data_IF_584643176585
#
_entry.id   IF_584643176585
#
_cell.length_a   1.000
_cell.length_b   1.000
_cell.length_c   1.000
_cell.angle_alpha   90.00
_cell.angle_beta   90.00
_cell.angle_gamma   90.00
#
_symmetry.space_group_name_H-M   'P 1'
#
loop_
_entity.id
_entity.type
_entity.pdbx_description
1 polymer ?
#
# COMPACT_ATOMS: atom_id res chain seq x y z
N UNK A 1 4.13 14.93 -10.77
CA UNK A 1 3.83 13.86 -10.12
C UNK A 1 3.12 12.53 -10.90
N UNK A 2 4.06 11.67 -11.05
CA UNK A 2 3.57 10.49 -12.25
C UNK A 2 2.51 9.05 -11.26
N UNK A 3 1.77 8.78 -11.43
CA UNK A 3 0.99 7.81 -10.48
C UNK A 3 0.65 5.95 -11.62
N UNK A 4 0.82 5.38 -10.68
CA UNK A 4 1.10 4.25 -11.36
C UNK A 4 -0.08 3.13 -10.52
N UNK A 5 -0.38 2.84 -11.01
CA UNK A 5 -1.57 1.37 -10.54
C UNK A 5 -0.49 0.36 -10.60
N UNK A 6 -0.49 -0.23 -9.71
CA UNK A 6 0.01 -1.29 -9.10
C UNK A 6 -0.49 -2.94 -8.79
N UNK A 7 0.08 -3.65 -9.46
CA UNK A 7 -0.61 -5.23 -8.76
C UNK A 7 0.33 -6.03 -8.63
N UNK A 8 0.21 -6.84 -7.31
CA UNK A 8 1.58 -7.92 -6.93
C UNK A 8 0.77 -8.85 -5.74
N UNK A 9 1.81 -10.00 -5.80
CA UNK A 9 1.16 -10.92 -5.25
C UNK A 9 1.75 -10.95 -3.90
N UNK A 10 0.45 -10.84 -2.72
CA UNK A 10 1.54 -10.86 -1.82
C UNK A 10 1.51 -12.38 -0.99
N UNK A 11 2.86 -12.01 -0.07
CA UNK A 11 3.06 -13.38 0.46
C UNK A 11 2.25 -13.56 1.74
N UNK A 12 1.52 -14.48 1.54
CA UNK A 12 0.57 -14.38 2.71
C UNK A 12 1.06 -14.68 4.41
N UNK A 13 2.32 -15.15 4.39
CA UNK A 13 2.91 -15.50 5.80
C UNK A 13 3.31 -14.52 6.13
N UNK A 14 4.07 -13.10 5.21
CA UNK A 14 4.23 -12.31 5.78
C UNK A 14 3.06 -11.10 5.68
N UNK A 15 2.00 -11.40 5.64
CA UNK A 15 1.04 -10.30 5.61
C UNK A 15 0.34 -9.74 6.90
N UNK A 16 0.86 -10.76 7.87
CA UNK A 16 0.27 -10.34 9.06
C UNK A 16 1.07 -8.99 9.82
N UNK A 17 2.76 -9.48 9.32
CA UNK A 17 3.76 -8.80 9.54
C UNK A 17 3.71 -7.38 8.85
N UNK A 18 3.44 -7.17 8.03
CA UNK A 18 3.28 -5.94 7.57
C UNK A 18 2.07 -4.99 7.91
N UNK A 19 0.57 -5.61 8.17
CA UNK A 19 -0.12 -4.86 8.80
C UNK A 19 0.27 -4.52 10.23
N UNK A 20 0.79 -5.62 11.12
CA UNK A 20 1.07 -4.58 11.94
C UNK A 20 2.48 -3.84 12.55
N UNK A 21 3.03 -3.73 10.96
CA UNK A 21 3.88 -2.72 11.21
C UNK A 21 3.11 -0.97 10.32
N UNK A 22 2.32 -1.57 9.33
CA UNK A 22 1.30 -0.03 9.45
C UNK A 22 0.62 0.49 10.09
N UNK A 23 0.02 -0.63 11.16
CA UNK A 23 -0.66 -0.24 12.67
C UNK A 23 0.31 0.62 13.77
N UNK A 24 1.34 0.22 13.25
CA UNK A 24 2.50 0.83 14.25
C UNK A 24 3.34 1.73 13.68
N UNK A 25 2.95 2.80 12.52
CA UNK A 25 3.48 3.68 12.32
C UNK A 25 5.22 3.65 10.98
N UNK A 26 5.91 2.47 11.24
CA UNK A 26 6.98 1.97 11.28
C UNK A 26 7.41 2.40 10.08
N UNK A 27 6.64 2.37 8.65
CA UNK A 27 6.73 2.43 7.04
C UNK A 27 6.76 4.05 7.25
N UNK A 28 5.66 4.56 8.46
CA UNK A 28 5.39 5.70 8.19
C UNK A 28 6.84 6.82 8.20
N UNK A 29 7.49 6.34 8.78
CA UNK A 29 8.82 6.93 9.39
C UNK A 29 9.97 7.01 8.34
N UNK A 30 9.72 6.33 7.75
CA UNK A 30 10.90 6.07 5.92
C UNK A 30 10.45 7.24 5.32
N UNK A 31 11.65 8.28 5.22
CA UNK A 31 11.32 9.13 4.58
C UNK A 31 12.36 8.91 3.12
N UNK A 32 11.76 9.65 1.73
CA UNK A 32 10.34 10.22 1.97
C UNK A 32 9.36 10.14 1.02
N UNK A 33 8.97 8.39 1.19
CA UNK A 33 8.00 7.50 0.68
C UNK A 33 7.25 7.05 1.41
N UNK A 34 7.39 6.92 2.60
CA UNK A 34 6.91 5.90 3.98
C UNK A 34 5.42 6.64 4.31
N UNK A 35 5.29 7.83 4.10
CA UNK A 35 3.83 8.30 4.61
C UNK A 35 3.09 8.26 3.27
N UNK A 36 2.96 8.11 2.25
CA UNK A 36 2.60 7.86 0.65
C UNK A 36 2.49 6.37 0.72
N UNK A 37 3.80 5.56 0.78
CA UNK A 37 3.22 3.71 1.00
C UNK A 37 2.59 3.69 1.64
N UNK A 38 2.60 3.74 3.09
CA UNK A 38 1.62 3.57 4.06
C UNK A 38 0.77 3.77 3.65
N UNK A 39 0.31 4.74 3.45
CA UNK A 39 -1.61 5.20 3.25
C UNK A 39 -1.61 4.74 1.83
N UNK A 40 -1.08 4.32 0.81
CA UNK A 40 -1.38 3.18 -0.34
C UNK A 40 -1.81 2.05 -0.28
N UNK A 41 -0.46 1.24 1.08
CA UNK A 41 -1.07 0.03 1.20
C UNK A 41 -1.98 -0.32 2.30
N UNK A 42 -2.41 0.63 3.61
CA UNK A 42 -3.46 0.57 4.11
C UNK A 42 -4.72 0.33 3.30
N UNK A 43 -5.00 1.57 2.30
CA UNK A 43 -5.97 1.33 1.14
C UNK A 43 -5.86 0.30 -0.02
N UNK A 44 -4.96 -0.21 0.04
CA UNK A 44 -4.75 -1.39 -0.50
C UNK A 44 -5.90 -2.42 -1.22
N UNK A 45 -6.11 -3.08 -2.41
CA UNK A 45 -7.25 -3.65 -2.40
C UNK A 45 -6.96 -5.57 -2.61
N UNK A 46 -7.20 -6.33 -2.76
CA UNK A 46 -7.38 -7.67 -3.16
C UNK A 46 -8.28 -8.27 -4.01
N UNK A 47 -8.04 -8.78 -4.98
CA UNK A 47 -8.97 -9.47 -5.98
C UNK A 47 -8.70 -11.14 -5.00
N UNK A 48 -10.41 -12.01 -5.82
CA UNK A 48 -10.30 -13.38 -5.47
C UNK A 48 -8.93 -14.07 -5.99
N UNK A 49 -8.52 -13.56 -6.71
CA UNK A 49 -7.17 -14.62 -7.76
C UNK A 49 -6.16 -14.38 -6.37
N UNK A 50 -6.53 -13.84 -5.53
CA UNK A 50 -5.05 -12.92 -4.42
C UNK A 50 -4.07 -12.18 -4.85
N UNK A 51 -4.61 -11.25 -5.85
CA UNK A 51 -3.58 -10.18 -6.07
C UNK A 51 -3.94 -9.07 -5.63
N UNK A 52 -2.90 -8.05 -4.67
CA UNK A 52 -3.25 -7.23 -4.28
C UNK A 52 -3.13 -6.04 -5.26
N UNK A 53 -4.04 -4.65 -4.82
CA UNK A 53 -3.58 -3.45 -6.00
C UNK A 53 -3.72 -2.49 -4.84
N UNK A 54 -3.24 -1.28 -5.87
CA UNK A 54 -2.71 -0.38 -4.99
C UNK A 54 -2.30 0.82 -6.01
N UNK A 55 -2.75 2.17 -5.78
CA UNK A 55 -1.98 3.00 -6.29
C UNK A 55 -0.87 4.05 -6.23
N UNK A 56 0.16 4.08 -6.46
CA UNK A 56 1.66 4.80 -6.00
C UNK A 56 1.82 5.96 -6.51
N UNK A 57 1.98 7.25 -5.83
CA UNK A 57 2.28 8.29 -5.96
C UNK A 57 3.66 8.07 -6.42
N UNK A 58 4.37 8.39 -7.70
CA UNK A 58 5.42 8.32 -7.80
C UNK A 58 6.23 9.81 -7.60
N UNK A 59 6.73 9.87 -6.48
CA UNK A 59 7.99 11.01 -5.63
C UNK A 59 9.09 11.01 -6.78
N UNK A 60 9.92 9.68 -7.43
CA UNK A 60 10.75 9.49 -8.54
C UNK A 60 11.00 10.10 -9.45
N UNK A 61 12.10 11.43 -9.52
CA UNK A 61 13.10 11.66 -10.35
C UNK A 61 14.21 11.57 -9.44
N UNK A 62 15.04 10.46 -9.76
CA UNK A 62 15.89 9.25 -9.27
C UNK A 62 16.76 9.33 -8.12
N UNK A 63 17.05 9.33 -6.97
CA UNK A 63 17.44 7.70 -6.38
C UNK A 63 16.75 6.94 -5.50
N UNK A 64 15.34 6.71 -5.10
CA UNK A 64 14.71 6.43 -4.28
C UNK A 64 13.55 5.19 -3.94
N UNK A 65 13.98 4.98 -5.58
CA UNK A 65 13.06 3.55 -5.86
C UNK A 65 13.97 2.23 -5.50
N UNK A 66 14.82 2.24 -4.74
CA UNK A 66 15.47 1.06 -4.31
C UNK A 66 15.48 0.73 -2.93
N UNK A 67 15.21 1.35 -2.13
CA UNK A 67 14.36 1.05 -0.71
C UNK A 67 12.94 0.70 -0.84
N UNK A 68 12.04 1.34 -1.72
CA UNK A 68 10.86 1.37 -1.79
C UNK A 68 10.76 -0.18 -1.83
N UNK A 69 11.67 -0.36 -3.19
CA UNK A 69 10.97 -1.74 -3.66
C UNK A 69 11.50 -2.41 -2.94
N UNK A 70 12.73 -2.62 -2.05
CA UNK A 70 13.04 -3.60 -1.83
C UNK A 70 12.02 -3.79 -0.27
N UNK A 71 11.33 -2.57 0.19
CA UNK A 71 10.23 -3.05 0.80
C UNK A 71 9.26 -4.19 0.23
N UNK A 72 8.88 -3.49 -0.55
CA UNK A 72 8.07 -4.32 -1.74
C UNK A 72 8.19 -5.39 -1.78
N UNK A 73 9.54 -5.47 -2.63
CA UNK A 73 9.95 -7.11 -2.94
C UNK A 73 10.04 -8.29 -1.84
N UNK A 74 9.87 -7.67 0.17
CA UNK A 74 10.22 -8.53 0.99
C UNK A 74 8.52 -9.03 1.36
N UNK A 75 7.49 -8.13 0.96
CA UNK A 75 6.35 -8.56 0.98
C UNK A 75 5.31 -9.14 -0.39
N UNK A 76 5.69 -8.50 -1.07
CA UNK A 76 5.30 -8.88 -2.62
C UNK A 76 5.92 -9.76 -3.92
N UNK A 77 5.53 -10.37 -4.45
CA UNK A 77 6.26 -10.67 -5.38
C UNK A 77 5.12 -10.52 -7.11
N UNK A 78 6.10 -10.68 -8.64
CA UNK A 78 5.35 -10.55 -9.70
C UNK A 78 4.89 -9.24 -9.63
N UNK A 79 5.66 -8.13 -9.08
CA UNK A 79 4.97 -6.20 -8.92
C UNK A 79 5.10 -6.31 -10.58
N UNK A 80 3.58 -5.21 -10.90
CA UNK A 80 3.85 -4.88 -11.77
C UNK A 80 3.02 -3.50 -11.81
N UNK A 81 3.47 -2.91 -12.60
CA UNK A 81 2.91 -1.34 -13.03
C UNK A 81 2.58 -0.65 -13.87
N UNK A 82 1.59 0.08 -14.29
CA UNK A 82 1.07 0.37 -15.18
C UNK A 82 0.83 1.97 -14.90
N UNK A 83 1.12 2.97 -15.66
CA UNK A 83 1.02 4.50 -15.61
C UNK A 83 -0.73 4.81 -15.72
N UNK A 84 -1.03 5.63 -14.68
CA UNK A 84 -2.51 6.45 -14.61
C UNK A 84 -2.55 7.44 -14.29
N UNK A 85 -3.78 8.06 -14.40
CA UNK A 85 -3.94 9.27 -14.00
C UNK A 85 -4.37 9.40 -12.65
N UNK A 86 -4.02 10.53 -11.64
CA UNK A 86 -3.79 10.60 -10.54
C UNK A 86 -5.54 10.08 -10.04
N UNK A 87 -5.40 9.18 -9.09
CA UNK A 87 -7.07 8.82 -8.15
C UNK A 87 -7.28 7.52 -9.18
N UNK A 88 -6.98 7.48 -10.39
CA UNK A 88 -7.91 6.70 -11.70
C UNK A 88 -7.36 4.63 -11.12
N UNK A 89 -6.29 4.54 -10.81
CA UNK A 89 -6.16 3.51 -10.06
C UNK A 89 -6.87 2.85 -8.96
N UNK A 90 -7.16 3.98 -8.13
CA UNK A 90 -8.01 4.14 -7.42
C UNK A 90 -9.25 3.89 -7.49
N UNK A 91 -10.02 4.51 -8.47
CA UNK A 91 -11.49 4.39 -8.93
C UNK A 91 -11.43 2.88 -9.91
N UNK A 92 -10.63 2.31 -10.14
CA UNK A 92 -10.82 0.76 -10.40
C UNK A 92 -10.87 -0.36 -9.78
N UNK A 93 -10.28 0.12 -8.65
CA UNK A 93 -10.29 -0.93 -7.48
C UNK A 93 -11.21 -0.95 -5.96
N UNK A 94 -11.79 0.38 -6.34
CA UNK A 94 -12.56 0.75 -5.14
C UNK A 94 -13.70 -0.27 -4.86
N UNK A 95 -14.25 -0.73 -5.33
CA UNK A 95 -15.32 -1.91 -5.37
C UNK A 95 -14.47 -3.46 -4.71
N UNK A 96 -13.84 -3.45 -4.71
CA UNK A 96 -12.85 -4.48 -4.19
C UNK A 96 -12.72 -4.75 -2.67
N UNK A 97 -12.66 -5.38 -2.30
CA UNK A 97 -12.34 -6.03 -0.52
C UNK A 97 -10.83 -5.12 -0.45
N UNK A 98 -10.54 -4.76 0.75
CA UNK A 98 -9.71 -4.20 1.47
C UNK A 98 -8.71 -5.09 1.51
N UNK A 99 -7.12 -5.06 1.25
CA UNK A 99 -6.26 -6.38 1.45
C UNK A 99 -6.23 -6.60 3.46
N UNK A 100 -6.07 -5.47 3.66
CA UNK A 100 -6.11 -4.90 5.80
C UNK A 100 -7.23 -4.39 5.92
N UNK A 101 -8.23 -5.04 6.50
CA UNK A 101 -9.48 -4.63 6.78
C UNK A 101 -9.62 -4.22 8.26
N UNK A 102 -8.66 -4.92 9.12
CA UNK A 102 -8.22 -3.84 10.30
C UNK A 102 -8.15 -2.81 10.15
N UNK A 103 -7.02 -2.15 9.64
CA UNK A 103 -6.73 -0.68 9.02
C UNK A 103 -7.69 0.16 8.89
N UNK A 104 -9.00 -0.49 8.39
CA UNK A 104 -10.03 0.63 8.16
C UNK A 104 -10.71 0.79 9.34
N UNK A 105 -10.82 -0.39 10.66
CA UNK A 105 -12.07 -0.13 11.29
C UNK A 105 -11.19 0.76 12.43
N UNK A 106 -9.95 0.91 12.94
CA UNK A 106 -8.59 1.81 13.81
C UNK A 106 -9.39 3.16 13.54
N UNK A 107 -9.98 3.53 12.30
CA UNK A 107 -10.45 5.05 12.36
C UNK A 107 -11.79 5.40 12.77
N UNK A 108 -12.20 4.16 12.99
CA UNK A 108 -13.63 4.72 14.23
C UNK A 108 -14.01 4.35 15.80
N UNK A 109 -12.60 4.02 16.28
CA UNK A 109 -12.20 3.42 17.54
C UNK A 109 -10.89 4.66 18.25
N UNK A 110 -11.03 5.19 17.29
CA UNK A 110 -9.71 6.59 17.72
C UNK A 110 -10.85 8.00 18.42
N UNK A 111 -12.05 7.38 19.26
CA UNK A 111 -12.71 8.27 20.14
C UNK A 111 -12.06 8.46 20.93
N UNK A 112 -11.84 9.73 22.35
CA UNK A 112 -11.49 10.38 22.65
C UNK A 112 -10.73 9.35 23.91
N UNK A 113 -9.57 9.28 24.77
CA UNK A 113 -9.86 9.23 25.79
C UNK A 113 -8.31 10.30 26.47
N UNK A 114 -8.63 10.93 27.43
CA UNK A 114 -7.92 11.75 28.00
C UNK A 114 -6.63 12.91 27.56
#
# INVERSE_FOLDING_TARGET
MAHYAVSARPRIELLSELESRLERGEIEGMEPFGRALSRALADARIRPDNTALWEEEDYCIPPLAQERHRLLERYFTNIAMAPVARGAGWRMIEHLPRLFPSLAMDKVIGGEIE
#
